data_IF_136232367805
#
_entry.id   IF_136232367805
#
_cell.length_a   1.000
_cell.length_b   1.000
_cell.length_c   1.000
_cell.angle_alpha   90.00
_cell.angle_beta   90.00
_cell.angle_gamma   90.00
#
_symmetry.space_group_name_H-M   'P 1'
#
loop_
_entity.id
_entity.type
_entity.pdbx_description
1 polymer ?
#
# COMPACT_ATOMS: atom_id res chain seq x y z
N UNK A 1 -8.05 5.72 -1.19
CA UNK A 1 -7.71 6.63 0.14
C UNK A 1 -7.40 5.24 0.91
N UNK A 2 -6.89 5.05 1.55
CA UNK A 2 -6.07 3.47 2.39
C UNK A 2 -4.40 3.50 2.28
N UNK A 3 -3.25 3.34 1.57
CA UNK A 3 -2.02 3.86 1.43
C UNK A 3 -1.66 5.04 1.19
N UNK A 4 -2.76 5.55 -0.06
CA UNK A 4 -2.64 6.93 -0.39
C UNK A 4 -2.71 8.11 0.59
N UNK A 5 -2.94 7.60 1.24
CA UNK A 5 -3.64 8.60 2.68
C UNK A 5 -2.64 8.95 3.56
N UNK A 6 -1.81 8.17 4.03
CA UNK A 6 -0.70 7.65 4.74
C UNK A 6 0.63 7.75 3.89
N UNK A 7 1.50 8.72 3.52
CA UNK A 7 2.63 8.69 3.00
C UNK A 7 3.80 8.26 3.29
N UNK A 8 3.86 8.23 4.70
CA UNK A 8 5.09 6.91 5.45
C UNK A 8 4.53 5.44 4.59
N UNK A 9 3.82 5.33 4.97
CA UNK A 9 3.35 3.63 4.29
C UNK A 9 3.80 3.74 2.73
N UNK A 10 3.02 4.51 2.12
CA UNK A 10 3.07 4.48 0.46
C UNK A 10 4.90 4.28 0.61
N UNK A 11 5.50 5.60 1.02
CA UNK A 11 7.46 5.74 1.02
C UNK A 11 7.35 3.85 1.39
N UNK A 12 7.11 3.50 2.64
CA UNK A 12 7.59 2.41 2.63
C UNK A 12 7.43 1.22 1.53
N UNK A 13 5.90 0.78 1.42
CA UNK A 13 5.88 -0.10 0.77
C UNK A 13 6.36 0.28 -0.90
N UNK A 14 6.46 1.22 -1.32
CA UNK A 14 7.36 1.59 -2.78
C UNK A 14 8.96 0.58 -2.57
N UNK A 15 10.00 0.82 -1.51
CA UNK A 15 11.01 0.29 -1.10
C UNK A 15 11.02 -1.28 -1.18
N UNK A 16 9.98 -1.62 -0.11
CA UNK A 16 9.29 -2.93 -0.02
C UNK A 16 9.17 -3.30 -1.51
N UNK A 17 8.23 -3.25 -2.24
CA UNK A 17 8.17 -3.48 -3.35
C UNK A 17 9.35 -3.63 -4.63
N UNK A 18 9.91 -3.06 -4.08
CA UNK A 18 11.25 -2.77 -5.19
C UNK A 18 12.09 -4.14 -5.21
N UNK A 19 12.32 -4.38 -3.30
CA UNK A 19 13.02 -5.37 -3.19
C UNK A 19 12.74 -6.68 -3.15
N UNK A 20 10.99 -7.25 -3.35
CA UNK A 20 10.70 -8.05 -3.23
C UNK A 20 10.00 -8.57 -5.00
N UNK A 21 9.93 -7.74 -5.57
CA UNK A 21 9.03 -7.72 -7.28
C UNK A 21 10.20 -6.95 -7.99
N UNK A 22 10.57 -8.33 -9.03
CA UNK A 22 11.42 -7.63 -9.78
C UNK A 22 10.75 -6.76 -11.20
N UNK A 23 9.69 -6.46 -11.16
CA UNK A 23 8.53 -5.45 -12.39
C UNK A 23 8.52 -4.45 -11.43
N UNK A 24 8.18 -3.06 -12.07
CA UNK A 24 8.42 -2.16 -11.76
C UNK A 24 6.97 -1.40 -10.96
N UNK A 25 6.67 -1.50 -9.69
CA UNK A 25 5.39 -0.51 -9.09
C UNK A 25 4.38 -0.04 -10.11
N UNK A 26 3.27 -0.57 -10.13
CA UNK A 26 2.22 -0.13 -11.72
C UNK A 26 0.81 0.60 -10.00
N UNK A 27 1.01 1.67 -10.11
CA UNK A 27 0.59 2.36 -8.71
C UNK A 27 -0.15 3.82 -9.68
N UNK A 28 -1.76 3.70 -9.75
CA UNK A 28 -2.44 5.12 -9.95
C UNK A 28 -2.97 5.59 -8.57
N UNK A 29 -3.67 6.81 -8.95
CA UNK A 29 -4.04 7.41 -7.90
C UNK A 29 -5.25 6.28 -6.59
N UNK A 30 -5.42 5.56 -7.09
CA UNK A 30 -6.38 5.03 -6.10
C UNK A 30 -6.07 3.02 -6.21
N UNK A 31 -5.40 2.68 -7.01
CA UNK A 31 -5.08 1.46 -7.13
C UNK A 31 -4.00 0.97 -7.45
N UNK A 32 -3.59 -0.34 -6.95
CA UNK A 32 -2.24 -1.28 -7.37
C UNK A 32 -2.06 -2.02 -8.85
N UNK A 33 -1.84 -2.46 -9.66
CA UNK A 33 -2.43 -3.31 -10.91
C UNK A 33 -1.01 -3.91 -10.67
N UNK A 34 -1.41 -5.45 -10.77
CA UNK A 34 -0.71 -6.46 -10.88
C UNK A 34 -0.95 -6.91 -12.16
N UNK A 35 -0.02 -6.89 -13.14
CA UNK A 35 -0.32 -7.85 -14.70
C UNK A 35 0.14 -9.07 -14.29
N UNK A 36 0.88 -9.80 -13.91
CA UNK A 36 1.33 -11.09 -14.07
C UNK A 36 1.10 -12.02 -12.41
N UNK A 37 0.18 -12.90 -12.58
CA UNK A 37 0.08 -13.48 -11.19
C UNK A 37 1.21 -13.90 -10.96
N UNK A 38 1.95 -13.84 -11.45
CA UNK A 38 3.11 -15.08 -11.37
C UNK A 38 3.99 -13.96 -10.05
N UNK A 39 4.04 -12.97 -10.18
CA UNK A 39 4.91 -12.17 -9.40
C UNK A 39 4.17 -11.27 -8.12
N UNK A 40 2.80 -11.42 -8.35
CA UNK A 40 2.39 -10.74 -7.17
C UNK A 40 2.91 -11.30 -5.71
N UNK A 41 3.22 -10.45 -4.50
CA UNK A 41 3.68 -10.53 -3.88
C UNK A 41 3.42 -10.39 -2.43
N UNK A 42 2.35 -12.09 -2.31
CA UNK A 42 1.06 -11.89 -1.28
C UNK A 42 1.71 -11.54 -0.06
N UNK A 43 2.38 -11.84 0.22
CA UNK A 43 3.42 -12.15 1.63
C UNK A 43 3.64 -10.52 2.30
N UNK A 44 3.73 -9.64 1.32
CA UNK A 44 3.94 -7.96 1.34
C UNK A 44 2.66 -7.44 1.40
N UNK A 45 2.08 -8.42 0.95
CA UNK A 45 0.27 -7.69 0.44
C UNK A 45 -0.08 -7.78 2.09
N UNK A 46 0.07 -8.83 2.67
CA UNK A 46 0.06 -9.73 4.17
C UNK A 46 -0.22 -8.22 5.39
N UNK A 47 1.84 -8.11 4.86
CA UNK A 47 2.22 -6.94 5.67
C UNK A 47 1.55 -5.88 5.36
N UNK A 48 1.57 -5.55 4.00
CA UNK A 48 1.14 -3.90 4.04
C UNK A 48 -0.84 -4.07 5.09
N UNK A 49 -1.97 -4.65 4.69
CA UNK A 49 -3.08 -4.78 5.59
C UNK A 49 -2.76 -5.17 7.18
N UNK A 50 -1.67 -5.75 7.29
CA UNK A 50 -1.65 -5.61 9.00
C UNK A 50 -0.90 -4.21 9.37
N UNK A 51 -0.37 -3.12 8.96
CA UNK A 51 0.33 -2.16 9.08
C UNK A 51 -0.75 -1.53 9.55
N UNK A 52 -1.68 -1.12 9.65
CA UNK A 52 -2.91 0.02 9.74
C UNK A 52 -4.09 -0.56 10.83
N UNK A 53 -3.40 -0.05 11.74
CA UNK A 53 -4.81 -0.54 13.05
C UNK A 53 -6.27 -0.13 12.40
N UNK A 54 -7.26 -0.14 12.47
CA UNK A 54 -8.83 0.16 12.42
C UNK A 54 -8.93 1.88 13.08
N UNK A 55 -8.07 2.07 14.05
CA UNK A 55 -8.19 3.06 14.96
C UNK A 55 -7.60 4.05 13.81
N UNK A 56 -6.09 3.78 13.32
CA UNK A 56 -5.35 4.59 12.93
C UNK A 56 -6.29 5.15 11.78
N UNK A 57 -6.12 3.74 10.98
CA UNK A 57 -7.73 4.60 9.54
C UNK A 57 -8.63 5.15 9.96
N UNK A 58 -9.21 5.06 10.94
CA UNK A 58 -10.54 5.66 11.54
C UNK A 58 -10.46 7.52 11.90
N UNK A 59 -8.82 7.64 12.66
CA UNK A 59 -7.94 8.55 13.08
C UNK A 59 -7.60 9.50 11.51
N UNK A 60 -6.59 9.04 10.66
CA UNK A 60 -6.72 9.43 9.23
C UNK A 60 -7.85 9.79 8.72
N UNK A 61 -8.66 8.81 8.74
CA UNK A 61 -9.99 9.77 7.98
C UNK A 61 -10.67 10.64 8.30
N UNK A 62 -10.98 11.03 9.85
CA UNK A 62 -11.01 11.98 10.53
C UNK A 62 -10.68 13.16 10.09
N UNK A 63 -9.07 13.22 9.74
CA UNK A 63 -8.72 14.38 9.68
C UNK A 63 -8.67 15.14 8.57
N UNK A 64 -9.22 13.83 7.35
CA UNK A 64 -9.09 14.31 5.90
C UNK A 64 -10.66 15.28 5.50
N UNK A 65 -11.45 14.87 7.11
CA UNK A 65 -12.81 15.00 6.82
C UNK A 65 -12.64 16.51 6.93
N UNK A 66 -13.39 17.48 6.27
CA UNK A 66 -13.35 18.97 6.36
C UNK A 66 -14.96 19.15 7.25
#
# INVERSE_FOLDING_TARGET
MGIYAMPELESWFRVRYAEAVPTKLDMGKSCIRFKNPKHIPYNLIGELVSKVSVDDWISVYQSLKK
#
